data_IF_494130112129
#
_entry.id   IF_494130112129
#
_cell.length_a   1.000
_cell.length_b   1.000
_cell.length_c   1.000
_cell.angle_alpha   90.00
_cell.angle_beta   90.00
_cell.angle_gamma   90.00
#
_symmetry.space_group_name_H-M   'P 1'
#
loop_
_entity.id
_entity.type
_entity.pdbx_description
1 polymer ?
#
# COMPACT_ATOMS: atom_id res chain seq x y z
N UNK A 1 -6.89 14.08 -8.93
CA UNK A 1 -7.23 13.29 -10.42
C UNK A 1 -7.10 12.08 -10.74
N UNK A 2 -6.27 11.03 -9.46
CA UNK A 2 -6.69 9.52 -10.31
C UNK A 2 -7.93 9.08 -10.10
N UNK A 3 -8.95 9.87 -9.26
CA UNK A 3 -10.13 9.42 -9.47
C UNK A 3 -11.01 10.01 -10.78
N UNK A 4 -10.75 11.02 -11.17
CA UNK A 4 -11.01 11.51 -12.47
C UNK A 4 -10.24 11.05 -13.65
N UNK A 5 -9.30 10.74 -13.52
CA UNK A 5 -8.88 9.96 -14.84
C UNK A 5 -8.78 8.44 -14.64
N UNK A 6 -9.19 7.89 -13.57
CA UNK A 6 -8.98 6.69 -13.52
C UNK A 6 -8.17 5.83 -13.04
N UNK A 7 -7.28 6.64 -13.25
CA UNK A 7 -5.40 6.24 -12.81
C UNK A 7 -6.06 5.12 -11.45
N UNK A 8 -4.75 3.93 -11.15
CA UNK A 8 -4.65 3.47 -9.97
C UNK A 8 -3.94 4.53 -8.97
N UNK A 9 -4.88 4.89 -7.86
CA UNK A 9 -4.17 5.61 -7.04
C UNK A 9 -3.30 5.02 -6.13
N UNK A 10 -2.41 5.54 -5.42
CA UNK A 10 -0.86 5.00 -4.58
C UNK A 10 -1.81 3.97 -3.08
N UNK A 11 -2.61 4.80 -2.92
CA UNK A 11 -3.30 4.69 -1.38
C UNK A 11 -4.45 3.55 -1.80
N UNK A 12 -4.29 2.17 -2.83
CA UNK A 12 -5.73 1.73 -2.87
C UNK A 12 -5.71 0.54 -2.27
N UNK A 13 -6.83 -0.34 -2.44
CA UNK A 13 -7.58 -1.03 -1.75
C UNK A 13 -6.58 -2.28 -1.13
N UNK A 14 -5.99 -2.61 -2.31
CA UNK A 14 -5.12 -3.78 -2.21
C UNK A 14 -3.71 -3.43 -1.64
N UNK A 15 -2.90 -2.06 -1.50
CA UNK A 15 -2.17 -2.06 -0.42
C UNK A 15 -2.31 -1.82 1.11
N UNK A 16 -3.28 -1.41 0.85
CA UNK A 16 -4.23 -1.08 2.21
C UNK A 16 -4.20 -2.49 2.76
N UNK A 17 -5.14 -3.52 2.29
CA UNK A 17 -5.13 -4.35 2.82
C UNK A 17 -4.15 -5.67 3.00
N UNK A 18 -3.07 -5.52 1.72
CA UNK A 18 -1.69 -5.93 2.08
C UNK A 18 -0.34 -5.57 3.05
N UNK A 19 -0.58 -4.45 3.60
CA UNK A 19 -0.66 -3.70 4.94
C UNK A 19 -1.15 -4.00 5.82
N UNK A 20 -2.48 -4.05 6.28
CA UNK A 20 -3.27 -4.63 7.29
C UNK A 20 -3.04 -5.97 7.78
N UNK A 21 -2.56 -7.43 6.61
CA UNK A 21 -2.55 -8.51 6.82
C UNK A 21 -0.82 -8.52 7.54
N UNK A 22 0.01 -7.86 6.61
CA UNK A 22 1.69 -7.39 7.51
C UNK A 22 1.26 -7.26 9.38
N UNK A 23 0.77 -6.62 9.68
CA UNK A 23 0.03 -5.79 10.98
C UNK A 23 -0.05 -6.62 11.31
N UNK A 24 -1.07 -7.80 11.36
CA UNK A 24 -1.56 -9.09 12.37
C UNK A 24 -0.70 -10.05 12.26
N UNK A 25 -0.18 -10.13 10.36
CA UNK A 25 1.06 -11.10 10.73
C UNK A 25 2.30 -11.08 11.46
N UNK A 26 2.55 -10.01 12.05
CA UNK A 26 3.65 -9.37 13.20
C UNK A 26 2.80 -10.02 14.68
N UNK A 27 1.77 -9.60 15.15
CA UNK A 27 1.56 -9.88 16.35
C UNK A 27 0.94 -11.76 16.31
N UNK A 28 0.76 -12.03 15.50
CA UNK A 28 0.86 -13.58 15.15
C UNK A 28 2.01 -14.08 15.19
N UNK A 29 3.53 -13.88 14.80
CA UNK A 29 4.41 -14.04 14.84
C UNK A 29 5.11 -14.04 16.24
N UNK A 30 4.75 -13.18 16.56
CA UNK A 30 5.67 -12.80 18.41
C UNK A 30 4.99 -13.82 19.08
N UNK A 31 3.55 -14.20 19.41
CA UNK A 31 2.84 -14.99 19.81
C UNK A 31 3.17 -16.37 19.77
N UNK A 32 3.26 -16.68 18.27
CA UNK A 32 3.78 -17.97 17.84
C UNK A 32 5.27 -18.96 18.32
N UNK A 33 6.28 -17.27 18.15
CA UNK A 33 7.37 -17.54 18.08
C UNK A 33 8.40 -18.16 16.48
N UNK A 34 7.35 -17.98 15.80
CA UNK A 34 7.71 -18.57 14.23
C UNK A 34 7.36 -17.61 12.79
N UNK A 35 7.94 -17.79 11.85
CA UNK A 35 7.50 -16.78 11.04
C UNK A 35 6.27 -16.94 10.26
N UNK A 36 5.35 -15.92 9.82
CA UNK A 36 4.03 -16.57 9.34
C UNK A 36 4.20 -15.60 8.14
N UNK A 37 3.68 -16.83 7.12
CA UNK A 37 3.47 -16.56 5.84
C UNK A 37 2.02 -15.34 5.48
N UNK A 38 2.37 -14.44 4.60
CA UNK A 38 1.11 -13.74 4.08
C UNK A 38 0.85 -14.47 2.86
N UNK A 39 -0.33 -13.82 2.59
CA UNK A 39 -1.38 -14.68 1.65
C UNK A 39 -1.50 -13.75 0.92
N UNK A 40 -1.98 -12.29 1.19
CA UNK A 40 -2.26 -11.36 0.18
C UNK A 40 -0.44 -10.56 -0.16
N UNK A 41 -0.66 -10.23 -1.52
CA UNK A 41 -0.12 -9.58 -2.42
C UNK A 41 -0.36 -8.08 -2.68
N UNK A 42 0.46 -6.91 -3.28
CA UNK A 42 0.20 -5.83 -3.89
C UNK A 42 1.09 -5.50 -4.78
N UNK A 43 0.69 -4.71 -6.16
CA UNK A 43 2.13 -4.59 -6.96
C UNK A 43 2.25 -3.04 -6.05
N UNK A 44 3.85 -2.82 -6.38
CA UNK A 44 4.13 -1.83 -5.81
C UNK A 44 4.20 -0.30 -6.43
N UNK A 45 3.30 0.50 -5.45
CA UNK A 45 2.91 1.89 -6.57
C UNK A 45 4.49 2.42 -7.32
N UNK A 46 3.86 3.12 -7.87
CA UNK A 46 4.72 4.16 -8.36
C UNK A 46 4.81 5.19 -7.63
N UNK A 47 6.36 5.62 -7.77
CA UNK A 47 6.74 6.90 -6.83
C UNK A 47 6.30 7.97 -7.03
N UNK A 48 5.99 9.08 -6.48
CA UNK A 48 5.45 10.40 -6.85
C UNK A 48 6.53 11.38 -7.40
N UNK A 49 5.87 11.79 -8.50
CA UNK A 49 6.50 12.79 -9.60
C UNK A 49 7.10 13.57 -8.66
N UNK A 50 8.10 14.27 -9.10
CA UNK A 50 9.37 15.25 -9.04
C UNK A 50 8.28 16.81 -9.30
N UNK A 51 8.65 17.67 -8.52
CA UNK A 51 8.69 19.45 -9.22
C UNK A 51 7.68 19.61 -8.71
N UNK A 52 6.48 18.53 -8.10
CA UNK A 52 4.97 18.90 -7.97
C UNK A 52 5.19 20.33 -6.94
N UNK A 53 4.55 21.32 -7.20
CA UNK A 53 4.25 22.48 -5.87
C UNK A 53 3.50 21.95 -5.05
N UNK A 54 3.46 22.33 -3.88
CA UNK A 54 2.13 22.39 -2.57
C UNK A 54 1.01 22.61 -3.28
N UNK A 55 0.35 21.43 -2.89
CA UNK A 55 -1.08 21.76 -3.07
C UNK A 55 -1.17 20.62 -4.38
N UNK A 56 -0.42 20.73 -5.23
CA UNK A 56 -0.24 20.04 -6.45
C UNK A 56 -0.42 18.38 -6.58
N UNK A 57 -1.36 18.47 -7.58
CA UNK A 57 -1.84 16.89 -7.61
C UNK A 57 -1.54 15.97 -9.19
N UNK A 58 -0.76 14.98 -9.70
CA UNK A 58 -0.69 14.74 -10.63
C UNK A 58 -1.45 14.23 -11.79
N UNK A 59 -1.56 14.82 -12.19
CA UNK A 59 -2.37 14.57 -13.67
C UNK A 59 -2.61 13.13 -14.45
#
# INVERSE_FOLDING_TARGET
IALQTGRKHRCNGDLANHVLEIMLAFDKSSKLGKKVDLKTTCERPEPLQLGLEHGEVEK
#
